data_IF_643417437410
#
_entry.id   IF_643417437410
#
_cell.length_a   1.000
_cell.length_b   1.000
_cell.length_c   1.000
_cell.angle_alpha   90.00
_cell.angle_beta   90.00
_cell.angle_gamma   90.00
#
_symmetry.space_group_name_H-M   'P 1'
#
loop_
_entity.id
_entity.type
_entity.pdbx_description
1 polymer ?
#
# COMPACT_ATOMS: atom_id res chain seq x y z
N UNK A 1 41.06 14.07 -42.56
CA UNK A 1 41.40 12.65 -42.51
C UNK A 1 40.20 12.34 -41.30
N UNK A 2 38.92 12.00 -41.32
CA UNK A 2 38.33 11.86 -40.33
C UNK A 2 38.32 10.49 -40.41
N UNK A 3 38.49 10.26 -39.27
CA UNK A 3 38.84 8.51 -38.90
C UNK A 3 37.96 7.96 -38.11
N UNK A 4 37.08 6.93 -39.25
CA UNK A 4 36.18 6.05 -38.68
C UNK A 4 36.31 5.50 -37.42
N UNK A 5 35.16 5.73 -36.41
CA UNK A 5 34.91 4.41 -35.33
C UNK A 5 34.09 3.87 -35.61
N UNK A 6 34.95 2.74 -36.48
CA UNK A 6 34.25 1.58 -37.20
C UNK A 6 35.25 0.49 -35.99
N UNK A 7 33.71 -0.66 -35.70
CA UNK A 7 34.08 -1.68 -34.87
C UNK A 7 34.08 -2.02 -33.52
N UNK A 8 33.38 -1.95 -32.70
CA UNK A 8 32.58 -2.35 -31.56
C UNK A 8 31.25 -3.23 -32.18
N UNK A 9 30.76 -3.61 -31.66
CA UNK A 9 29.77 -4.80 -31.68
C UNK A 9 29.26 -3.80 -31.04
N UNK A 10 27.98 -3.58 -31.86
CA UNK A 10 26.83 -3.32 -31.27
C UNK A 10 25.34 -3.57 -30.32
N UNK A 11 25.68 -4.35 -29.35
CA UNK A 11 23.92 -4.98 -28.73
C UNK A 11 23.33 -4.21 -29.42
N UNK A 12 22.49 -4.44 -30.59
CA UNK A 12 21.42 -4.29 -31.01
C UNK A 12 20.30 -4.77 -30.06
N UNK A 13 19.56 -3.70 -29.18
CA UNK A 13 19.15 -4.43 -27.65
C UNK A 13 17.83 -3.75 -28.78
N UNK A 14 17.01 -4.67 -29.47
CA UNK A 14 15.49 -4.72 -29.41
C UNK A 14 14.93 -4.91 -28.68
N UNK A 15 14.01 -3.88 -27.99
CA UNK A 15 12.73 -3.98 -26.76
C UNK A 15 11.74 -4.21 -27.44
N UNK A 16 11.39 -5.22 -27.37
CA UNK A 16 10.24 -5.34 -27.73
C UNK A 16 9.00 -4.93 -26.62
N UNK A 17 8.20 -3.65 -27.18
CA UNK A 17 7.72 -2.97 -26.23
C UNK A 17 6.22 -3.62 -26.45
N UNK A 18 5.72 -4.39 -25.23
CA UNK A 18 4.13 -4.79 -25.41
C UNK A 18 3.37 -3.53 -25.07
N UNK A 19 2.29 -3.01 -25.61
CA UNK A 19 1.47 -1.90 -25.53
C UNK A 19 1.12 -1.62 -24.38
N UNK A 20 1.48 -2.41 -23.36
CA UNK A 20 0.77 -1.74 -21.90
C UNK A 20 2.01 -1.73 -21.29
N UNK A 21 3.18 -1.57 -21.16
CA UNK A 21 3.90 -1.12 -20.23
C UNK A 21 5.19 -0.28 -20.29
N UNK A 22 4.87 0.21 -19.12
CA UNK A 22 5.74 1.37 -18.81
C UNK A 22 7.72 1.03 -18.80
N UNK A 23 8.43 1.63 -19.17
CA UNK A 23 9.47 1.20 -18.79
C UNK A 23 10.58 2.10 -18.53
N UNK A 24 10.97 1.77 -17.30
CA UNK A 24 11.99 2.50 -16.47
C UNK A 24 13.22 2.26 -16.43
N UNK A 25 14.15 2.97 -17.17
CA UNK A 25 15.22 2.57 -17.65
C UNK A 25 16.36 3.17 -16.77
N UNK A 26 16.65 2.43 -16.10
CA UNK A 26 17.90 2.68 -15.29
C UNK A 26 19.22 2.00 -15.95
N UNK A 27 19.77 3.41 -16.40
CA UNK A 27 21.27 3.22 -16.73
C UNK A 27 22.60 3.62 -15.99
N UNK A 28 23.38 1.95 -15.67
CA UNK A 28 24.43 1.61 -14.73
C UNK A 28 25.66 1.62 -15.77
N UNK A 29 26.89 3.04 -15.49
CA UNK A 29 27.85 2.99 -15.94
C UNK A 29 29.11 2.61 -15.07
N UNK A 30 29.81 1.68 -15.53
CA UNK A 30 31.15 1.53 -14.32
C UNK A 30 32.76 1.10 -15.31
N UNK A 31 33.68 2.02 -14.49
CA UNK A 31 34.55 1.56 -15.57
C UNK A 31 35.55 0.49 -14.84
N UNK A 32 36.08 0.13 -15.88
CA UNK A 32 37.43 -1.18 -15.81
C UNK A 32 38.67 -0.64 -16.18
N UNK A 33 39.53 -0.75 -14.75
CA UNK A 33 40.63 0.08 -15.24
C UNK A 33 41.94 -1.97 -15.06
N UNK A 34 42.39 -2.67 -16.56
CA UNK A 34 43.10 -3.05 -16.38
C UNK A 34 44.35 -2.29 -16.11
N UNK A 35 45.60 -2.70 -15.45
CA UNK A 35 46.97 -2.72 -14.92
C UNK A 35 47.28 -4.14 -14.05
N UNK A 36 47.90 -5.54 -14.77
CA UNK A 36 48.36 -6.13 -14.16
C UNK A 36 47.94 -6.68 -13.06
N UNK A 37 46.63 -7.66 -13.16
CA UNK A 37 46.51 -8.87 -12.18
C UNK A 37 45.79 -8.49 -10.58
N UNK A 38 45.49 -7.47 -10.60
CA UNK A 38 44.04 -7.12 -9.28
C UNK A 38 42.95 -6.30 -9.68
N UNK A 39 42.08 -6.92 -9.74
CA UNK A 39 40.66 -6.19 -10.34
C UNK A 39 40.45 -5.60 -9.07
N UNK A 40 40.27 -3.94 -9.10
CA UNK A 40 39.48 -3.42 -8.34
C UNK A 40 38.62 -2.82 -8.71
N UNK A 41 36.93 -3.41 -8.41
CA UNK A 41 35.84 -2.87 -8.81
C UNK A 41 35.92 -1.31 -8.20
N UNK A 42 35.26 -0.18 -9.02
CA UNK A 42 34.52 0.84 -8.06
C UNK A 42 33.36 1.15 -8.54
N UNK A 43 32.36 0.97 -8.13
CA UNK A 43 31.50 1.81 -8.37
C UNK A 43 30.71 2.79 -7.97
N UNK A 44 30.74 3.46 -8.93
CA UNK A 44 29.85 4.47 -8.87
C UNK A 44 28.67 5.16 -8.97
N UNK A 45 27.93 5.00 -7.96
CA UNK A 45 26.33 5.38 -8.15
C UNK A 45 26.33 6.65 -8.60
N UNK A 46 25.95 6.95 -9.62
CA UNK A 46 25.51 8.33 -10.28
C UNK A 46 24.45 8.60 -9.11
N UNK A 47 24.18 9.72 -7.98
CA UNK A 47 22.85 10.16 -7.07
C UNK A 47 21.73 10.76 -7.50
N UNK A 48 21.71 10.28 -8.82
CA UNK A 48 19.99 10.69 -9.73
C UNK A 48 19.91 9.80 -11.05
N UNK A 49 19.35 8.82 -10.89
CA UNK A 49 18.84 8.31 -12.06
C UNK A 49 17.91 9.14 -12.84
N UNK A 50 18.37 9.14 -13.84
CA UNK A 50 17.70 10.07 -14.95
C UNK A 50 16.67 8.92 -15.26
N UNK A 51 15.24 9.34 -14.75
CA UNK A 51 14.18 8.85 -14.57
C UNK A 51 13.53 8.94 -15.98
N UNK A 52 13.37 8.19 -17.20
CA UNK A 52 12.53 8.49 -18.32
C UNK A 52 11.37 8.18 -18.49
N UNK A 53 10.17 8.53 -18.17
CA UNK A 53 8.55 7.83 -18.26
C UNK A 53 8.68 7.99 -19.54
N UNK A 54 8.73 6.95 -20.76
CA UNK A 54 8.31 7.02 -21.75
C UNK A 54 6.44 6.61 -21.68
N UNK A 55 5.52 7.39 -22.02
CA UNK A 55 4.22 7.30 -22.37
C UNK A 55 3.80 6.77 -23.71
N UNK A 56 3.01 5.61 -23.75
CA UNK A 56 2.33 5.19 -24.99
C UNK A 56 1.82 6.15 -25.44
N UNK A 57 1.02 7.01 -25.16
CA UNK A 57 0.11 8.40 -25.78
C UNK A 57 0.96 8.84 -26.85
N UNK A 58 2.39 9.23 -26.77
CA UNK A 58 3.41 9.98 -27.20
C UNK A 58 4.43 9.28 -28.51
N UNK A 59 4.31 8.40 -28.80
CA UNK A 59 4.83 7.89 -29.74
C UNK A 59 4.23 6.51 -30.57
N UNK A 60 3.23 6.72 -31.53
CA UNK A 60 2.34 6.00 -31.82
C UNK A 60 3.24 4.96 -32.86
N UNK A 61 4.63 5.13 -33.00
CA UNK A 61 5.77 4.14 -33.42
C UNK A 61 6.73 3.96 -33.24
N UNK A 62 7.50 2.69 -33.28
CA UNK A 62 8.92 1.88 -33.51
C UNK A 62 9.50 3.34 -33.74
N UNK A 63 9.85 3.60 -34.95
CA UNK A 63 10.14 4.81 -35.04
C UNK A 63 10.95 6.24 -34.20
N UNK A 64 9.29 6.35 -33.79
CA UNK A 64 9.61 7.39 -32.95
C UNK A 64 10.08 7.65 -31.39
N UNK A 65 9.98 6.08 -31.09
CA UNK A 65 10.66 5.71 -30.10
C UNK A 65 12.16 5.27 -29.92
N UNK A 66 12.43 4.88 -31.09
CA UNK A 66 14.11 4.80 -31.53
C UNK A 66 14.47 6.35 -31.80
N UNK A 67 13.87 7.58 -32.24
CA UNK A 67 14.36 8.71 -32.60
C UNK A 67 14.67 9.52 -31.02
N UNK A 68 13.67 9.12 -29.66
CA UNK A 68 13.78 9.44 -28.37
C UNK A 68 14.96 8.54 -27.82
N UNK A 69 15.37 7.35 -27.91
CA UNK A 69 16.20 6.89 -28.04
C UNK A 69 17.76 7.55 -27.94
N UNK A 70 17.89 7.71 -29.51
CA UNK A 70 19.29 8.39 -29.77
C UNK A 70 19.25 9.77 -29.18
N UNK A 71 18.26 10.71 -29.32
CA UNK A 71 17.79 11.79 -28.46
C UNK A 71 18.60 11.63 -26.85
N UNK A 72 18.48 10.66 -26.23
CA UNK A 72 18.78 10.67 -25.16
C UNK A 72 20.48 10.31 -25.15
N UNK A 73 20.46 9.40 -26.24
CA UNK A 73 22.00 8.55 -26.44
C UNK A 73 22.88 9.95 -26.41
N UNK A 74 22.20 10.77 -27.42
CA UNK A 74 23.42 12.15 -27.83
C UNK A 74 23.58 12.94 -26.40
N UNK A 75 22.43 13.12 -25.24
CA UNK A 75 21.95 13.81 -24.24
C UNK A 75 23.32 13.22 -23.68
N UNK A 76 23.35 12.00 -22.52
CA UNK A 76 23.94 11.52 -21.89
C UNK A 76 25.64 11.65 -22.39
N UNK A 77 25.69 10.92 -23.82
CA UNK A 77 27.10 11.31 -24.62
C UNK A 77 28.04 12.45 -24.04
N UNK A 78 26.97 13.51 -24.48
CA UNK A 78 27.30 15.01 -24.69
C UNK A 78 28.05 14.93 -22.87
N UNK A 79 27.16 14.50 -21.79
CA UNK A 79 27.50 15.04 -20.33
C UNK A 79 28.66 13.94 -19.79
N UNK A 80 28.44 12.49 -20.67
CA UNK A 80 29.99 12.15 -20.69
C UNK A 80 31.63 12.39 -20.77
N UNK A 81 31.41 13.36 -21.92
CA UNK A 81 32.77 13.80 -22.89
C UNK A 81 33.41 15.30 -21.98
N UNK A 82 32.55 15.51 -20.74
CA UNK A 82 33.22 16.62 -19.76
C UNK A 82 33.92 15.70 -18.90
N UNK A 83 33.57 14.79 -18.52
CA UNK A 83 34.25 14.35 -16.86
C UNK A 83 35.78 13.15 -18.55
N UNK A 84 35.47 13.04 -19.61
CA UNK A 84 36.89 12.32 -19.89
C UNK A 84 38.18 13.10 -20.53
N UNK A 85 37.56 14.19 -20.52
CA UNK A 85 38.53 15.67 -20.98
C UNK A 85 39.43 15.58 -19.60
N UNK A 86 39.78 15.02 -18.90
CA UNK A 86 40.13 15.23 -17.49
C UNK A 86 41.29 14.37 -17.11
N UNK A 87 40.85 13.01 -17.94
CA UNK A 87 41.68 11.85 -17.37
C UNK A 87 42.18 11.05 -18.98
N UNK A 88 42.34 12.20 -19.67
CA UNK A 88 43.26 11.84 -21.38
C UNK A 88 44.47 11.52 -21.33
N UNK A 89 45.21 10.44 -20.30
CA UNK A 89 46.86 10.48 -20.70
C UNK A 89 46.59 8.73 -20.44
N UNK A 90 47.03 7.82 -21.54
CA UNK A 90 47.71 6.89 -21.56
C UNK A 90 47.45 5.41 -20.95
N UNK A 91 46.23 5.02 -21.40
CA UNK A 91 45.64 4.33 -21.06
C UNK A 91 44.54 3.11 -22.48
N UNK A 92 44.48 2.10 -22.86
CA UNK A 92 43.23 2.07 -23.79
C UNK A 92 42.47 1.71 -22.46
N UNK A 93 40.92 2.30 -22.70
CA UNK A 93 39.91 1.52 -21.62
C UNK A 93 38.60 0.81 -22.42
N UNK A 94 38.23 0.18 -21.74
CA UNK A 94 37.27 -0.73 -22.32
C UNK A 94 35.91 -0.12 -21.52
N UNK A 95 34.76 0.47 -22.25
CA UNK A 95 33.57 0.84 -21.32
C UNK A 95 32.51 -0.39 -21.46
N UNK A 96 32.16 -0.66 -20.56
CA UNK A 96 31.23 -2.01 -20.53
C UNK A 96 29.97 -1.44 -19.89
N UNK A 97 28.69 -0.98 -20.84
CA UNK A 97 27.51 -0.20 -20.57
C UNK A 97 26.48 -1.02 -19.96
N UNK A 98 26.04 -1.54 -18.53
CA UNK A 98 25.42 -2.54 -17.96
C UNK A 98 23.67 -1.46 -18.09
N UNK A 99 22.78 -2.18 -18.99
CA UNK A 99 21.81 -1.20 -19.08
C UNK A 99 20.67 -2.30 -18.64
N UNK A 100 20.68 -2.18 -17.28
CA UNK A 100 19.39 -2.98 -16.68
C UNK A 100 17.74 -2.40 -16.60
N UNK A 101 17.12 -3.02 -17.72
CA UNK A 101 15.78 -2.82 -17.99
C UNK A 101 14.93 -3.42 -16.75
N UNK A 102 14.15 -2.53 -16.10
CA UNK A 102 13.03 -3.06 -15.48
C UNK A 102 11.66 -2.65 -15.91
N UNK A 103 10.91 -3.31 -16.41
CA UNK A 103 9.46 -3.31 -16.48
C UNK A 103 8.76 -3.30 -15.22
N UNK A 104 8.25 -1.97 -14.88
CA UNK A 104 7.14 -1.70 -14.66
C UNK A 104 5.74 -1.97 -14.75
N UNK A 105 5.14 -2.87 -14.10
CA UNK A 105 4.24 -3.46 -15.36
C UNK A 105 2.81 -2.30 -14.33
N UNK A 106 2.24 -1.26 -15.11
CA UNK A 106 1.52 -0.65 -15.01
C UNK A 106 -0.10 -1.21 -15.28
N UNK A 107 -1.19 -1.62 -14.71
CA UNK A 107 -2.44 -2.04 -14.86
C UNK A 107 -3.25 -1.20 -15.12
N UNK A 108 -3.90 -1.70 -16.62
CA UNK A 108 -5.02 -0.51 -17.08
C UNK A 108 -6.03 -1.60 -17.18
N UNK A 109 -7.23 -0.89 -17.18
CA UNK A 109 -8.64 -1.44 -16.49
C UNK A 109 -9.00 -2.96 -17.53
N UNK A 110 -9.07 -3.85 -17.26
CA UNK A 110 -9.36 -5.48 -17.62
C UNK A 110 -7.32 -6.30 -17.59
N UNK A 111 -7.16 -5.99 -16.79
CA UNK A 111 -5.07 -6.21 -16.90
C UNK A 111 -5.91 -7.51 -15.68
N UNK A 112 -5.08 -8.69 -15.16
CA UNK A 112 -5.38 -9.05 -14.14
C UNK A 112 -4.00 -8.45 -13.60
N UNK A 113 -3.53 -8.60 -11.97
CA UNK A 113 -2.86 -8.18 -11.66
C UNK A 113 -2.11 -9.33 -11.62
N UNK A 114 -0.52 -8.91 -11.28
CA UNK A 114 0.74 -10.28 -11.19
C UNK A 114 0.44 -11.06 -9.88
N UNK A 115 0.41 -12.61 -10.33
CA UNK A 115 0.80 -13.10 -8.96
C UNK A 115 1.69 -12.55 -8.05
N UNK A 116 2.82 -12.13 -8.61
CA UNK A 116 3.97 -11.62 -7.84
C UNK A 116 3.41 -10.12 -7.21
N UNK A 117 3.10 -9.50 -7.44
CA UNK A 117 2.40 -8.34 -7.40
C UNK A 117 1.01 -8.40 -6.43
N UNK A 118 0.22 -9.74 -6.35
CA UNK A 118 -0.63 -10.03 -5.31
C UNK A 118 -0.22 -10.23 -4.32
N UNK A 119 1.07 -11.13 -3.91
CA UNK A 119 1.43 -11.14 -2.89
C UNK A 119 2.72 -10.26 -2.57
N UNK A 120 2.91 -9.17 -2.81
CA UNK A 120 3.52 -7.90 -2.05
C UNK A 120 2.67 -7.69 -0.62
N UNK A 121 3.17 -7.76 0.52
CA UNK A 121 3.33 -7.34 1.74
C UNK A 121 2.97 -5.96 1.50
N UNK A 122 2.52 -4.98 2.55
CA UNK A 122 1.97 -3.79 2.99
C UNK A 122 1.93 -3.69 4.76
N UNK A 123 2.47 -3.00 5.04
CA UNK A 123 2.02 -2.82 6.52
C UNK A 123 0.87 -2.12 6.97
N UNK A 124 0.03 -2.94 7.68
CA UNK A 124 -1.46 -1.74 8.47
C UNK A 124 -1.10 -1.17 9.24
N UNK A 125 -1.29 0.26 9.70
CA UNK A 125 -0.90 1.06 10.12
C UNK A 125 -1.58 1.96 10.97
N UNK A 126 -3.35 1.66 10.44
CA UNK A 126 -4.67 2.09 11.30
C UNK A 126 -5.50 0.76 10.91
N UNK A 127 -6.51 1.47 11.82
CA UNK A 127 -7.88 0.88 11.43
C UNK A 127 -8.24 -0.79 12.05
N UNK A 128 -9.05 -1.55 12.26
CA UNK A 128 -9.77 -2.40 13.15
C UNK A 128 -9.22 -3.81 12.95
N UNK A 129 -8.13 -4.10 11.88
CA UNK A 129 -7.00 -5.50 12.00
C UNK A 129 -5.54 -5.01 12.11
N UNK A 130 -5.45 -4.44 14.13
CA UNK A 130 -4.16 -4.21 14.01
C UNK A 130 -3.36 -5.25 14.07
N UNK A 131 -3.34 -6.66 13.70
CA UNK A 131 -2.34 -7.68 13.81
C UNK A 131 -1.82 -7.92 12.69
N UNK A 132 -1.80 -6.92 11.41
CA UNK A 132 -0.53 -6.35 10.57
C UNK A 132 -0.40 -7.60 9.22
N UNK A 133 -0.32 -6.64 8.42
CA UNK A 133 0.00 -6.85 6.95
C UNK A 133 -0.79 -7.44 6.10
N UNK A 134 -1.23 -6.90 4.90
CA UNK A 134 -2.29 -6.68 3.76
C UNK A 134 -1.37 -7.25 2.77
N UNK A 135 -1.95 -8.20 1.52
CA UNK A 135 -1.85 -8.44 0.51
C UNK A 135 -2.95 -8.73 -0.26
N UNK A 136 -2.61 -8.46 -1.72
CA UNK A 136 -3.82 -8.40 -2.71
C UNK A 136 -4.61 -10.04 -3.01
N UNK A 137 -3.46 -11.22 -2.48
CA UNK A 137 -3.54 -12.62 -2.79
C UNK A 137 -4.93 -12.71 -1.50
N UNK A 138 -4.87 -12.09 -0.67
CA UNK A 138 -5.86 -12.69 1.04
C UNK A 138 -7.62 -12.35 0.15
N UNK A 139 -7.31 -11.44 -0.56
CA UNK A 139 -8.92 -11.01 -0.97
C UNK A 139 -9.21 -11.64 -2.35
N UNK A 140 -8.41 -12.43 -2.92
CA UNK A 140 -9.12 -13.58 -3.93
C UNK A 140 -10.62 -13.73 -4.18
N UNK A 141 -11.44 -13.45 -4.97
CA UNK A 141 -12.92 -13.97 -4.63
C UNK A 141 -13.53 -13.06 -3.84
N UNK A 142 -13.04 -12.03 -3.88
CA UNK A 142 -13.88 -10.64 -3.36
C UNK A 142 -14.16 -9.80 -4.43
N UNK A 143 -14.49 -9.01 -4.44
CA UNK A 143 -14.56 -7.42 -4.46
C UNK A 143 -13.32 -6.50 -3.34
N UNK A 144 -12.83 -6.09 -4.21
CA UNK A 144 -11.25 -4.82 -3.39
C UNK A 144 -11.49 -3.45 -4.30
N UNK A 145 -11.76 -2.88 -3.39
CA UNK A 145 -11.26 -1.27 -3.60
C UNK A 145 -10.13 -0.55 -3.24
N UNK A 146 -8.95 0.18 -4.10
CA UNK A 146 -8.00 1.18 -3.16
C UNK A 146 -8.13 1.96 -3.06
N UNK A 147 -8.03 2.79 -2.41
CA UNK A 147 -7.44 4.77 -2.27
C UNK A 147 -6.14 4.78 -2.00
N UNK A 148 -6.13 5.59 -3.00
CA UNK A 148 -4.38 5.75 -3.20
C UNK A 148 -3.92 7.38 -2.92
N UNK A 149 -3.50 8.10 -1.27
CA UNK A 149 -3.57 8.93 -0.71
C UNK A 149 -2.32 9.11 -0.63
N UNK A 150 -1.49 10.60 -0.08
CA UNK A 150 -0.41 10.81 0.19
C UNK A 150 -0.83 11.49 1.59
N UNK A 151 0.41 11.78 2.73
CA UNK A 151 0.10 12.15 3.67
C UNK A 151 0.02 13.72 3.71
N UNK A 152 1.10 14.40 2.90
CA UNK A 152 0.96 15.63 2.58
C UNK A 152 0.01 16.44 1.22
N UNK A 153 -0.81 15.51 1.18
CA UNK A 153 -2.08 16.20 0.16
C UNK A 153 -3.71 16.03 0.65
N UNK A 154 -3.24 17.58 0.92
CA UNK A 154 -4.52 18.44 0.89
C UNK A 154 -5.99 18.20 0.55
N UNK A 155 -5.70 17.96 -0.84
CA UNK A 155 -7.03 17.37 -1.40
C UNK A 155 -7.36 16.12 -1.20
N UNK A 156 -6.59 15.14 -0.91
CA UNK A 156 -6.99 14.00 -0.37
C UNK A 156 -7.49 13.82 1.52
N UNK A 157 -7.07 14.73 1.62
CA UNK A 157 -8.18 15.07 3.08
C UNK A 157 -9.27 15.29 3.29
N UNK A 158 -9.76 16.17 2.66
CA UNK A 158 -10.77 16.79 2.16
C UNK A 158 -11.89 15.66 1.71
N UNK A 159 -11.24 14.48 1.18
CA UNK A 159 -12.24 12.96 0.31
C UNK A 159 -12.61 12.08 1.45
N UNK A 160 -11.66 12.40 2.52
CA UNK A 160 -11.67 11.15 3.98
C UNK A 160 -13.85 11.00 3.71
N UNK A 161 -14.48 12.07 4.49
CA UNK A 161 -15.57 11.78 4.64
C UNK A 161 -16.36 11.07 3.38
N UNK A 162 -15.91 10.77 2.66
CA UNK A 162 -16.45 10.25 1.19
C UNK A 162 -15.91 8.79 1.41
N UNK A 163 -14.67 8.41 1.26
CA UNK A 163 -14.39 7.07 1.41
C UNK A 163 -14.52 6.74 3.50
N UNK A 164 -14.99 7.19 3.83
CA UNK A 164 -15.35 6.85 5.28
C UNK A 164 -17.28 6.29 4.75
N UNK A 165 -17.98 7.20 3.86
CA UNK A 165 -19.23 6.53 3.89
C UNK A 165 -19.60 5.43 2.44
N UNK A 166 -17.82 5.44 1.70
CA UNK A 166 -17.97 4.18 0.78
C UNK A 166 -17.96 2.86 1.49
N UNK A 167 -16.78 3.45 2.62
CA UNK A 167 -16.53 1.87 3.58
C UNK A 167 -17.84 1.42 4.04
N UNK A 168 -18.22 2.56 4.88
CA UNK A 168 -19.52 2.22 5.50
C UNK A 168 -21.00 1.69 4.99
N UNK A 169 -20.99 1.37 4.04
CA UNK A 169 -21.99 1.13 2.77
C UNK A 169 -21.93 -0.29 2.88
N UNK A 170 -20.35 -1.11 2.86
CA UNK A 170 -20.06 -2.13 2.59
C UNK A 170 -19.34 -2.81 3.38
N UNK A 171 -19.12 -2.34 4.90
CA UNK A 171 -18.71 -2.67 6.01
C UNK A 171 -19.09 -3.72 6.07
N UNK A 172 -20.20 -4.51 6.47
CA UNK A 172 -20.94 -5.50 6.30
C UNK A 172 -20.57 -6.46 5.79
N UNK A 173 -20.88 -6.45 3.89
CA UNK A 173 -20.41 -7.10 2.71
C UNK A 173 -18.95 -7.97 2.96
N UNK A 174 -18.70 -9.39 3.73
CA UNK A 174 -17.16 -9.59 3.77
C UNK A 174 -16.66 -9.91 2.32
N UNK A 175 -17.42 -9.93 1.36
CA UNK A 175 -17.00 -9.63 -0.40
C UNK A 175 -16.88 -8.83 -0.54
N UNK A 176 -16.86 -7.57 0.18
CA UNK A 176 -16.03 -6.34 -0.73
C UNK A 176 -14.99 -6.16 0.57
N UNK A 177 -13.75 -5.57 0.48
CA UNK A 177 -12.41 -5.09 1.04
C UNK A 177 -12.03 -3.99 0.76
N UNK A 178 -11.75 -3.34 1.41
CA UNK A 178 -11.38 -2.21 1.02
C UNK A 178 -9.64 -1.42 2.22
N UNK A 179 -8.97 -0.86 1.55
CA UNK A 179 -7.99 0.08 1.90
C UNK A 179 -7.21 1.76 1.66
N UNK A 180 -7.22 2.42 2.35
CA UNK A 180 -6.12 3.12 1.71
C UNK A 180 -4.86 2.90 1.73
N UNK A 181 -3.73 2.54 0.77
CA UNK A 181 -2.73 2.93 0.71
C UNK A 181 -1.82 4.25 0.94
N UNK A 182 -1.49 4.81 1.45
CA UNK A 182 -1.10 6.22 2.12
C UNK A 182 0.66 6.35 2.15
N UNK A 183 0.85 7.20 1.43
CA UNK A 183 2.88 7.35 0.92
C UNK A 183 2.87 8.71 2.20
N UNK A 184 4.40 8.02 1.50
CA UNK A 184 5.36 9.58 2.56
C UNK A 184 5.14 9.90 4.00
N UNK A 185 4.91 8.43 4.95
CA UNK A 185 4.69 8.36 6.00
C UNK A 185 6.03 8.95 6.75
N UNK A 186 7.15 8.84 6.37
CA UNK A 186 8.29 8.84 7.11
C UNK A 186 8.83 10.58 6.70
N UNK A 187 7.66 11.47 6.27
CA UNK A 187 9.04 12.78 6.39
C UNK A 187 8.47 13.86 7.50
N UNK A 188 9.81 14.50 7.95
CA UNK A 188 9.19 14.91 9.28
C UNK A 188 8.77 16.37 9.11
N UNK A 189 7.42 16.73 9.70
CA UNK A 189 6.60 17.38 9.45
C UNK A 189 5.35 17.03 8.77
N UNK A 190 5.15 15.51 8.42
CA UNK A 190 4.02 15.49 7.62
C UNK A 190 2.99 14.07 8.63
N UNK A 191 1.85 13.80 8.89
CA UNK A 191 1.35 13.46 9.74
C UNK A 191 1.82 12.15 9.80
N UNK A 192 1.35 11.20 10.61
CA UNK A 192 1.44 9.69 11.36
C UNK A 192 0.37 9.08 10.61
N UNK A 193 0.69 7.35 9.89
CA UNK A 193 -0.51 7.25 9.53
C UNK A 193 -1.78 7.45 10.68
N UNK A 194 -1.87 7.18 12.00
CA UNK A 194 -2.63 7.14 12.87
C UNK A 194 -2.94 8.76 13.03
N UNK A 195 -2.16 9.57 13.00
CA UNK A 195 -3.13 10.93 12.83
C UNK A 195 -3.90 11.09 11.36
N UNK A 196 -3.18 10.65 10.19
CA UNK A 196 -4.20 10.63 9.06
C UNK A 196 -5.44 9.65 9.26
N UNK A 197 -5.59 8.73 9.67
CA UNK A 197 -6.67 7.86 10.06
C UNK A 197 -7.70 8.31 11.34
N UNK A 198 -7.21 9.26 12.82
CA UNK A 198 -7.73 9.92 13.27
C UNK A 198 -8.73 11.08 12.60
N UNK A 199 -8.40 11.57 11.59
CA UNK A 199 -9.56 12.96 10.87
C UNK A 199 -10.71 11.88 10.27
N UNK A 200 -10.95 10.85 10.20
CA UNK A 200 -12.23 10.34 10.06
C UNK A 200 -12.84 9.68 11.01
N UNK A 201 -13.81 8.35 10.48
CA UNK A 201 -14.42 7.48 11.49
C UNK A 201 -13.21 6.53 12.32
N UNK A 202 -13.56 6.76 13.58
CA UNK A 202 -12.78 5.97 14.36
C UNK A 202 -12.60 4.58 13.74
N UNK A 203 -11.17 4.14 13.90
CA UNK A 203 -10.85 2.57 13.13
C UNK A 203 -11.28 2.27 12.14
N UNK A 204 -11.70 2.71 11.08
CA UNK A 204 -11.73 2.90 9.29
C UNK A 204 -11.24 4.27 8.41
N UNK A 205 -11.08 3.79 7.51
CA UNK A 205 -10.80 2.75 7.05
C UNK A 205 -9.01 1.87 7.24
N UNK A 206 -9.17 0.64 7.22
CA UNK A 206 -7.89 0.11 6.92
C UNK A 206 -6.82 1.01 6.27
N UNK A 207 -6.22 1.43 6.91
CA UNK A 207 -4.71 2.07 5.98
C UNK A 207 -3.25 1.68 6.42
N UNK A 208 -2.22 1.19 4.66
CA UNK A 208 -1.63 0.42 5.07
C UNK A 208 -0.35 1.88 4.16
N UNK A 209 0.97 1.11 4.58
CA UNK A 209 1.79 2.38 4.16
C UNK A 209 2.25 1.67 2.73
N UNK A 210 1.69 2.63 2.15
CA UNK A 210 2.15 2.14 0.91
C UNK A 210 3.82 1.77 0.11
N UNK A 211 4.70 1.90 1.14
CA UNK A 211 6.03 1.66 1.32
C UNK A 211 6.47 2.53 0.96
N UNK A 212 8.50 2.60 1.35
CA UNK A 212 8.96 3.71 0.48
C UNK A 212 9.70 2.79 -0.53
N UNK A 213 9.72 3.60 -1.86
CA UNK A 213 10.76 3.43 -2.83
C UNK A 213 12.24 4.14 -2.89
N UNK A 214 13.27 3.88 -3.19
CA UNK A 214 14.75 4.75 -2.67
C UNK A 214 14.43 6.37 -3.65
N UNK A 215 13.50 6.12 -4.84
CA UNK A 215 13.31 7.00 -6.10
C UNK A 215 11.84 8.06 -5.33
N UNK A 216 11.41 7.78 -3.90
CA UNK A 216 10.88 8.44 -3.28
C UNK A 216 9.12 8.32 -3.76
N UNK A 217 8.50 7.22 -4.30
CA UNK A 217 7.15 6.84 -4.75
C UNK A 217 6.17 5.73 -3.79
N UNK A 218 5.26 5.64 -3.66
CA UNK A 218 4.75 4.30 -3.30
C UNK A 218 4.65 3.35 -4.42
N UNK A 219 4.70 2.11 -3.73
CA UNK A 219 4.97 0.87 -4.79
C UNK A 219 3.50 0.23 -5.11
N UNK A 220 2.66 0.63 -4.54
CA UNK A 220 1.03 0.18 -5.00
C UNK A 220 0.61 1.36 -6.00
N UNK A 221 1.03 2.56 -5.55
CA UNK A 221 0.53 3.77 -6.32
C UNK A 221 1.17 3.57 -7.80
N UNK A 222 2.56 2.89 -7.83
CA UNK A 222 3.28 2.52 -9.12
C UNK A 222 2.95 1.78 -10.43
N UNK A 223 1.87 0.75 -9.96
CA UNK A 223 0.84 0.07 -10.62
C UNK A 223 -0.46 0.75 -10.92
N UNK A 224 -0.91 1.71 -10.49
CA UNK A 224 -1.44 2.31 -10.82
C UNK A 224 -1.71 3.86 -11.40
N UNK A 225 -0.53 4.01 -11.93
CA UNK A 225 -0.35 4.99 -12.99
C UNK A 225 -1.27 5.44 -14.02
N UNK A 226 -2.36 6.48 -14.14
CA UNK A 226 -3.21 7.10 -15.42
C UNK A 226 -2.75 8.68 -15.86
N UNK A 227 -3.26 9.22 -16.91
CA UNK A 227 -2.78 10.04 -17.79
C UNK A 227 -3.81 11.33 -17.41
N UNK A 228 -3.60 12.28 -16.84
CA UNK A 228 -4.44 13.48 -16.01
C UNK A 228 -3.85 14.48 -16.99
N UNK A 229 -4.44 14.59 -18.22
CA UNK A 229 -4.04 16.07 -18.64
C UNK A 229 -2.29 15.70 -20.19
N UNK A 230 -2.05 14.62 -20.13
CA UNK A 230 -1.17 14.04 -20.74
C UNK A 230 -0.10 13.83 -19.88
N UNK A 231 -0.09 14.12 -18.86
CA UNK A 231 0.69 13.76 -17.40
C UNK A 231 0.73 12.43 -16.37
N UNK A 232 1.52 11.65 -16.31
CA UNK A 232 1.39 10.85 -16.03
C UNK A 232 0.92 11.18 -14.29
N UNK A 233 -0.15 10.75 -13.50
CA UNK A 233 -0.87 10.93 -12.22
C UNK A 233 -1.14 9.76 -11.92
N UNK A 234 -1.10 9.24 -10.35
CA UNK A 234 -1.46 8.48 -9.58
C UNK A 234 -3.10 7.81 -10.03
N UNK A 235 -3.33 7.03 -10.15
CA UNK A 235 -4.80 6.66 -9.78
C UNK A 235 -5.89 6.85 -8.59
N UNK A 236 -6.36 7.88 -8.12
CA UNK A 236 -6.65 7.95 -6.51
C UNK A 236 -7.39 7.18 -6.13
N UNK A 237 -8.60 6.25 -7.01
CA UNK A 237 -9.06 5.37 -6.45
C UNK A 237 -9.07 4.21 -7.73
N UNK A 238 -9.00 2.34 -7.16
CA UNK A 238 -8.51 1.16 -8.26
C UNK A 238 -9.76 0.50 -7.55
N UNK A 239 -10.56 -0.19 -8.69
CA UNK A 239 -11.30 -1.04 -8.30
C UNK A 239 -11.35 -2.52 -9.08
N UNK A 240 -10.64 -3.08 -8.05
CA UNK A 240 -10.69 -4.91 -8.54
C UNK A 240 -11.47 -6.13 -8.16
N UNK A 241 -12.15 -6.78 -9.75
CA UNK A 241 -13.03 -7.81 -9.08
C UNK A 241 -11.96 -9.34 -8.62
N UNK A 242 -12.90 -9.86 -7.81
CA UNK A 242 -12.85 -11.24 -7.38
C UNK A 242 -11.82 -12.71 -8.29
N UNK A 243 -11.89 -11.95 -9.22
CA UNK A 243 -10.36 -12.60 -10.18
C UNK A 243 -9.39 -11.84 -10.05
N UNK A 244 -9.31 -10.40 -9.64
CA UNK A 244 -7.78 -10.33 -9.19
C UNK A 244 -7.88 -9.02 -10.58
N UNK A 245 -8.86 -8.33 -11.48
CA UNK A 245 -8.53 -7.58 -12.35
C UNK A 245 -8.90 -6.85 -12.07
N UNK A 246 -8.37 -5.69 -12.75
CA UNK A 246 -8.51 -3.97 -12.54
C UNK A 246 -9.51 -3.85 -13.36
N UNK A 247 -10.92 -3.14 -12.60
CA UNK A 247 -12.32 -2.77 -13.39
C UNK A 247 -12.39 -1.87 -13.52
N UNK A 248 -11.95 -1.01 -12.45
CA UNK A 248 -12.01 0.94 -12.74
C UNK A 248 -10.70 1.56 -12.04
N UNK A 249 -10.33 2.42 -12.37
CA UNK A 249 -9.15 3.48 -12.33
C UNK A 249 -9.72 5.08 -12.45
N UNK A 250 -9.44 5.43 -10.93
CA UNK A 250 -10.27 7.02 -10.90
C UNK A 250 -9.24 7.95 -10.50
N UNK A 251 -9.02 9.15 -11.10
CA UNK A 251 -8.72 10.36 -10.94
C UNK A 251 -8.85 11.29 -9.54
N UNK A 252 -8.64 11.37 -8.73
CA UNK A 252 -9.58 12.37 -7.53
C UNK A 252 -10.66 13.01 -7.99
N UNK A 253 -10.44 14.07 -9.23
CA UNK A 253 -11.39 14.65 -9.32
C UNK A 253 -12.69 14.33 -10.04
N UNK A 254 -12.95 12.88 -10.03
CA UNK A 254 -13.57 11.80 -11.05
C UNK A 254 -14.59 10.93 -10.32
N UNK A 255 -14.47 11.06 -8.94
CA UNK A 255 -14.87 10.31 -8.12
C UNK A 255 -16.30 10.70 -7.59
N UNK A 256 -17.20 9.97 -7.59
CA UNK A 256 -18.79 10.03 -6.68
C UNK A 256 -18.67 8.42 -5.87
N UNK A 257 -19.15 8.61 -4.98
CA UNK A 257 -19.48 7.82 -4.08
C UNK A 257 -20.66 6.67 -4.53
N UNK A 258 -21.56 7.45 -4.92
CA UNK A 258 -23.04 7.13 -5.95
C UNK A 258 -22.32 5.79 -7.08
N UNK A 259 -21.61 6.28 -7.95
CA UNK A 259 -21.06 5.64 -8.76
C UNK A 259 -19.93 4.38 -8.30
N UNK A 260 -19.22 4.59 -7.40
CA UNK A 260 -18.03 3.28 -6.83
C UNK A 260 -18.92 2.68 -6.36
N UNK A 261 -20.31 2.71 -5.64
CA UNK A 261 -21.34 1.77 -5.22
C UNK A 261 -21.87 0.90 -6.72
N UNK A 262 -21.87 1.83 -7.80
CA UNK A 262 -22.83 0.68 -8.85
C UNK A 262 -21.80 0.01 -9.31
N UNK A 263 -20.23 0.64 -9.19
CA UNK A 263 -19.22 -0.72 -9.68
C UNK A 263 -18.92 -1.72 -8.91
N UNK A 264 -18.84 -1.09 -7.45
CA UNK A 264 -19.17 -2.78 -6.14
C UNK A 264 -20.51 -3.64 -6.72
N UNK A 265 -21.35 -3.20 -6.70
CA UNK A 265 -22.41 -4.06 -7.16
C UNK A 265 -22.46 -4.35 -8.32
N UNK A 266 -21.74 -4.45 -9.28
CA UNK A 266 -21.80 -4.69 -10.55
C UNK A 266 -20.71 -6.21 -10.70
N UNK A 267 -19.58 -5.35 -9.79
CA UNK A 267 -18.62 -6.78 -9.78
C UNK A 267 -18.81 -7.94 -8.72
N UNK A 268 -20.04 -7.58 -7.69
CA UNK A 268 -20.68 -8.47 -6.78
C UNK A 268 -21.56 -9.78 -7.61
N UNK A 269 -22.22 -8.66 -8.46
CA UNK A 269 -22.93 -9.43 -9.25
C UNK A 269 -22.17 -10.65 -10.48
N UNK A 270 -20.93 -10.97 -10.54
CA UNK A 270 -20.25 -11.71 -11.45
C UNK A 270 -19.91 -12.38 -10.78
N UNK A 271 -19.33 -12.41 -9.20
CA UNK A 271 -18.88 -13.61 -8.37
C UNK A 271 -20.16 -14.80 -8.71
N UNK A 272 -19.08 -15.91 -9.01
CA UNK A 272 -20.21 -17.20 -8.85
C UNK A 272 -20.42 -17.69 -7.73
N UNK A 273 -21.82 -17.95 -7.92
CA UNK A 273 -22.73 -18.40 -6.85
C UNK A 273 -22.27 -20.09 -7.12
N UNK A 274 -21.81 -20.42 -6.34
CA UNK A 274 -21.68 -21.68 -5.80
C UNK A 274 -22.16 -21.99 -4.73
N UNK A 275 -23.22 -22.90 -5.16
CA UNK A 275 -23.73 -23.50 -3.72
C UNK A 275 -23.38 -24.40 -2.73
N UNK A 276 -22.36 -23.19 -2.33
CA UNK A 276 -21.82 -23.26 -1.11
C UNK A 276 -22.92 -22.85 0.24
N UNK A 277 -23.44 -23.81 0.94
CA UNK A 277 -24.17 -24.07 1.93
C UNK A 277 -23.40 -22.86 3.11
N UNK A 278 -24.01 -21.79 2.98
CA UNK A 278 -24.19 -20.71 3.89
C UNK A 278 -23.33 -21.67 5.14
N UNK A 279 -22.36 -21.75 5.64
CA UNK A 279 -22.01 -21.94 7.02
C UNK A 279 -22.29 -20.68 7.35
N UNK A 280 -23.71 -20.34 8.16
CA UNK A 280 -24.01 -19.12 8.49
C UNK A 280 -23.10 -18.93 9.40
N UNK A 281 -22.63 -17.40 9.44
CA UNK A 281 -21.17 -16.71 10.21
C UNK A 281 -22.07 -16.82 11.27
N UNK A 282 -21.78 -17.85 12.73
CA UNK A 282 -22.50 -17.78 13.86
C UNK A 282 -22.11 -16.60 14.68
N UNK A 283 -23.11 -15.68 13.90
CA UNK A 283 -22.60 -14.47 14.81
C UNK A 283 -23.33 -14.19 16.00
N UNK A 284 -22.52 -14.03 17.11
CA UNK A 284 -23.11 -13.59 18.71
C UNK A 284 -24.52 -13.02 18.27
N UNK A 285 -25.60 -13.38 19.03
CA UNK A 285 -27.24 -13.28 19.17
C UNK A 285 -27.34 -12.03 20.18
N UNK A 286 -26.24 -11.85 20.98
CA UNK A 286 -26.18 -10.42 21.94
C UNK A 286 -25.03 -10.03 21.80
N UNK A 287 -24.80 -8.80 22.45
CA UNK A 287 -23.27 -8.23 23.21
C UNK A 287 -23.39 -9.00 24.33
N UNK A 288 -22.27 -9.66 24.96
CA UNK A 288 -21.90 -10.21 25.45
C UNK A 288 -20.32 -10.13 25.93
N UNK A 289 -19.87 -9.39 27.42
CA UNK A 289 -18.73 -9.45 27.92
C UNK A 289 -18.48 -10.71 28.70
N UNK A 290 -18.03 -11.84 28.19
CA UNK A 290 -17.25 -12.61 29.08
C UNK A 290 -16.46 -12.84 30.23
N UNK A 291 -15.92 -12.53 30.11
CA UNK A 291 -14.60 -11.97 31.47
C UNK A 291 -13.64 -11.73 31.05
N UNK A 292 -12.02 -12.45 32.40
CA UNK A 292 -11.04 -12.72 32.09
C UNK A 292 -10.32 -13.44 32.29
N UNK A 293 -10.04 -14.10 31.45
CA UNK A 293 -8.96 -15.30 31.47
C UNK A 293 -7.18 -15.49 31.92
N UNK A 294 -5.99 -15.66 32.62
CA UNK A 294 -6.75 -16.22 34.36
C UNK A 294 -7.58 -15.12 34.81
N UNK A 295 -8.11 -15.35 36.09
CA UNK A 295 -8.60 -14.62 37.05
C UNK A 295 -8.99 -15.41 38.26
N UNK A 296 -8.28 -15.18 39.45
CA UNK A 296 -7.21 -13.97 39.52
C UNK A 296 -5.61 -13.86 38.21
N UNK A 297 -5.45 -13.09 38.17
CA UNK A 297 -4.17 -12.99 37.09
C UNK A 297 -3.14 -12.39 37.84
N UNK A 298 -2.12 -12.33 37.12
CA UNK A 298 -0.46 -11.68 37.44
C UNK A 298 -0.12 -11.31 35.67
N UNK A 299 0.28 -10.00 36.12
CA UNK A 299 0.62 -8.77 35.32
C UNK A 299 -0.29 -8.93 33.81
N UNK A 300 -0.81 -10.23 32.76
CA UNK A 300 -1.64 -9.87 32.14
C UNK A 300 -3.04 -10.79 32.01
N UNK A 301 -3.93 -10.10 31.30
CA UNK A 301 -5.26 -11.54 31.28
C UNK A 301 -5.84 -11.22 30.07
N UNK A 302 -6.60 -12.12 29.25
CA UNK A 302 -7.42 -12.06 28.09
C UNK A 302 -8.60 -11.65 28.60
N UNK A 303 -8.74 -10.42 28.01
CA UNK A 303 -10.61 -10.29 28.32
C UNK A 303 -11.30 -10.87 26.94
N UNK A 304 -12.67 -11.44 27.05
CA UNK A 304 -13.27 -11.67 25.94
C UNK A 304 -14.69 -11.67 26.12
N UNK A 305 -14.86 -10.75 24.54
CA UNK A 305 -16.15 -10.11 24.36
C UNK A 305 -17.17 -10.96 22.99
N UNK A 306 -18.37 -10.66 22.96
CA UNK A 306 -19.11 -10.86 21.99
C UNK A 306 -19.38 -9.56 21.49
N UNK A 307 -19.83 -9.34 19.83
CA UNK A 307 -20.82 -8.15 19.60
C UNK A 307 -21.72 -8.60 18.54
N UNK A 308 -22.67 -8.75 18.84
CA UNK A 308 -24.12 -8.96 17.86
C UNK A 308 -24.46 -8.46 16.59
N UNK A 309 -23.16 -7.48 16.11
CA UNK A 309 -23.37 -6.25 15.13
C UNK A 309 -22.69 -5.52 15.26
N UNK A 310 -21.87 -5.09 14.16
CA UNK A 310 -20.79 -4.13 14.48
C UNK A 310 -21.24 -2.57 15.18
N UNK A 311 -20.71 -2.10 15.80
CA UNK A 311 -20.67 -1.24 16.77
C UNK A 311 -19.37 -0.68 17.38
N UNK A 312 -19.37 0.90 17.41
CA UNK A 312 -18.29 1.21 18.29
C UNK A 312 -18.48 0.73 19.86
N UNK A 313 -17.42 0.35 20.23
CA UNK A 313 -17.49 0.20 21.85
C UNK A 313 -16.34 0.83 22.59
N UNK A 314 -16.72 0.85 23.73
CA UNK A 314 -15.59 0.91 24.86
C UNK A 314 -15.92 0.06 25.76
N UNK A 315 -14.16 -0.32 25.79
CA UNK A 315 -13.76 -1.33 26.60
C UNK A 315 -12.93 -0.66 28.14
N UNK A 316 -13.60 -0.58 29.14
CA UNK A 316 -12.88 0.74 30.40
C UNK A 316 -12.35 -0.65 31.44
N UNK A 317 -11.54 -0.47 32.57
CA UNK A 317 -10.80 -0.71 33.45
C UNK A 317 -11.77 0.46 34.90
N UNK A 318 -12.53 -0.15 35.76
CA UNK A 318 -12.33 0.85 36.48
C UNK A 318 -11.76 0.02 38.07
N UNK A 319 -11.55 0.99 38.99
CA UNK A 319 -11.02 0.05 40.50
C UNK A 319 -12.12 0.70 41.03
N UNK A 320 -12.35 -0.11 42.32
CA UNK A 320 -13.61 0.06 43.35
C UNK A 320 -14.05 0.75 43.81
N UNK A 321 -13.34 2.07 44.10
CA UNK A 321 -14.07 3.14 43.89
C UNK A 321 -14.76 3.82 42.98
N UNK A 322 -14.94 3.31 41.88
CA UNK A 322 -15.57 3.42 40.67
C UNK A 322 -15.19 4.78 39.56
N UNK A 323 -13.79 4.93 39.86
CA UNK A 323 -12.53 5.54 38.78
C UNK A 323 -12.34 5.23 37.41
N UNK A 324 -12.40 5.21 36.52
CA UNK A 324 -11.77 4.92 35.53
C UNK A 324 -10.24 5.10 35.48
N UNK A 325 -9.52 4.24 35.33
CA UNK A 325 -7.86 3.61 35.69
C UNK A 325 -7.66 3.46 34.14
N UNK A 326 -8.29 3.48 33.27
CA UNK A 326 -7.55 2.66 31.77
C UNK A 326 -9.00 2.65 30.68
N UNK A 327 -8.83 3.05 29.59
CA UNK A 327 -9.62 2.53 28.63
C UNK A 327 -8.78 2.13 27.77
N UNK A 328 -8.86 0.70 27.58
CA UNK A 328 -8.19 -0.63 26.35
C UNK A 328 -8.38 -0.23 25.18
N UNK A 329 -9.66 -0.43 24.92
CA UNK A 329 -10.06 0.01 23.13
C UNK A 329 -11.61 1.04 23.45
N UNK A 330 -11.60 1.88 22.52
CA UNK A 330 -12.42 3.08 22.52
C UNK A 330 -12.98 3.17 21.07
N UNK A 331 -13.00 2.00 20.26
CA UNK A 331 -13.11 1.64 18.39
C UNK A 331 -14.53 1.32 18.12
N UNK A 332 -14.50 1.27 16.84
CA UNK A 332 -15.41 0.67 16.05
C UNK A 332 -14.86 -0.76 16.10
N UNK A 333 -15.43 -2.26 15.97
CA UNK A 333 -15.46 -3.50 15.98
C UNK A 333 -16.59 -3.86 15.32
N UNK A 334 -15.96 -4.92 14.59
CA UNK A 334 -17.25 -5.80 14.13
C UNK A 334 -17.86 -6.97 14.58
N UNK A 335 -19.14 -7.19 14.09
CA UNK A 335 -19.62 -8.49 14.60
C UNK A 335 -19.24 -10.01 15.07
N UNK A 336 -18.93 -10.29 15.96
CA UNK A 336 -18.07 -11.31 16.45
C UNK A 336 -17.48 -11.94 17.85
N UNK A 337 -16.71 -12.50 17.72
CA UNK A 337 -16.00 -12.86 18.96
C UNK A 337 -14.27 -12.11 19.00
N UNK A 338 -14.19 -11.38 20.17
CA UNK A 338 -13.04 -10.62 20.12
C UNK A 338 -12.36 -11.10 21.37
N UNK A 339 -11.20 -10.90 21.43
CA UNK A 339 -9.90 -11.17 22.37
C UNK A 339 -9.21 -10.55 22.59
N UNK A 340 -8.76 -9.51 23.75
CA UNK A 340 -7.68 -8.72 24.15
C UNK A 340 -7.00 -8.71 24.89
N UNK A 341 -5.85 -9.01 25.04
CA UNK A 341 -5.05 -8.51 25.95
C UNK A 341 -4.99 -7.28 26.95
N UNK A 342 -5.15 -7.79 28.51
CA UNK A 342 -5.18 -6.45 29.65
C UNK A 342 -3.99 -6.54 29.84
N UNK A 343 -2.64 -5.48 29.54
CA UNK A 343 -1.44 -6.03 30.56
C UNK A 343 -1.65 -3.90 31.49
N UNK A 344 -1.61 -5.13 32.86
CA UNK A 344 -1.82 -4.25 34.16
C UNK A 344 -0.33 -3.92 35.30
N UNK A 345 0.87 -4.38 34.47
CA UNK A 345 2.00 -3.79 35.07
C UNK A 345 2.47 -2.55 35.61
N UNK A 346 1.81 -2.00 35.42
CA UNK A 346 1.84 -0.61 36.03
C UNK A 346 0.88 -0.28 36.98
N UNK A 347 -0.20 -1.10 37.16
CA UNK A 347 -1.30 -0.68 38.38
C UNK A 347 -1.43 -1.92 39.51
N UNK A 348 -1.88 -1.62 40.22
CA UNK A 348 -1.06 -2.28 41.93
C UNK A 348 -2.11 -3.41 41.51
N UNK A 349 -2.05 -4.32 42.31
CA UNK A 349 -2.94 -5.39 42.87
C UNK A 349 -4.03 -4.89 43.58
N UNK A 350 -5.38 -5.68 43.50
CA UNK A 350 -6.69 -5.23 44.05
C UNK A 350 -7.86 -5.86 42.73
N UNK A 351 -9.17 -5.53 43.25
CA UNK A 351 -10.13 -5.76 42.71
C UNK A 351 -10.24 -4.21 41.54
N UNK A 352 -10.87 -4.94 40.41
CA UNK A 352 -11.01 -4.20 39.16
C UNK A 352 -12.21 -4.25 38.89
N UNK A 353 -13.06 -3.23 38.01
CA UNK A 353 -14.22 -4.08 36.76
C UNK A 353 -14.25 -3.35 35.50
N UNK A 354 -14.28 -4.27 34.86
CA UNK A 354 -13.58 -4.71 33.31
C UNK A 354 -15.32 -3.88 33.04
N UNK A 355 -15.50 -2.72 32.10
CA UNK A 355 -17.04 -2.60 31.65
C UNK A 355 -16.65 -2.09 30.12
N UNK A 356 -17.95 -3.45 29.08
CA UNK A 356 -18.16 -3.20 27.73
C UNK A 356 -18.86 -2.15 28.05
N UNK A 357 -19.20 -1.21 26.96
CA UNK A 357 -20.23 -0.36 26.26
C UNK A 357 -20.57 0.06 25.00
N UNK A 358 -21.75 0.07 24.62
CA UNK A 358 -22.06 0.74 23.23
C UNK A 358 -23.51 1.28 23.64
N UNK A 359 -23.85 1.92 22.12
CA UNK A 359 -25.19 2.32 22.34
C UNK A 359 -25.88 2.32 23.44
N UNK A 360 -26.71 1.30 23.11
CA UNK A 360 -27.68 0.69 24.30
C UNK A 360 -27.34 -0.89 24.99
N UNK A 361 -25.98 -0.54 24.93
CA UNK A 361 -25.47 -2.23 25.86
C UNK A 361 -24.51 -1.80 26.55
N UNK A 362 -24.41 -2.27 28.14
CA UNK A 362 -23.38 -1.96 29.29
C UNK A 362 -23.77 -2.77 30.12
N UNK A 363 -22.26 -3.92 30.04
CA UNK A 363 -21.86 -5.06 30.70
C UNK A 363 -20.73 -4.87 31.84
N UNK A 364 -20.43 -5.30 33.13
CA UNK A 364 -19.48 -5.28 33.73
C UNK A 364 -19.00 -6.35 34.53
N UNK A 365 -17.68 -7.07 34.19
CA UNK A 365 -17.32 -7.77 34.90
C UNK A 365 -15.84 -7.93 36.21
N UNK A 366 -15.99 -8.53 37.02
CA UNK A 366 -15.05 -8.02 38.43
C UNK A 366 -13.90 -9.06 37.51
N UNK A 367 -12.82 -8.49 37.74
CA UNK A 367 -11.32 -8.83 37.86
C UNK A 367 -10.18 -8.88 39.06
N UNK A 368 -9.16 -10.12 39.11
CA UNK A 368 -8.72 -9.63 40.48
C UNK A 368 -7.23 -10.02 40.22
N UNK A 369 -6.56 -8.66 40.37
CA UNK A 369 -5.04 -8.62 39.84
C UNK A 369 -4.50 -8.78 40.73
N UNK A 370 -3.62 -10.05 40.98
CA UNK A 370 -2.09 -10.50 42.19
C UNK A 370 -1.04 -10.44 41.27
N UNK A 371 -0.28 -9.64 42.52
CA UNK A 371 0.93 -9.21 42.17
C UNK A 371 1.98 -10.08 42.99
#
# INVERSE_FOLDING_TARGET
MVLKLADYAVPTVCVLINRHSWMDLKLHSGVFFNKDKKMKQYYETFEKPMNVILSPSKYDDISSVNKAFDKLRVTYLKSFSGFFKAFYHHNSFSLIFIISLSFSSVYEEGDPISEEHQNVVFEQCFGYDQDGEVKLADYIGKVLWIEMSAAWCVPCWETIPEIDDLVLNWIEDTSVVSFVSLADLDWPSLPTCEEWGEEGTAGIPIIVDGGFTQSGTDTIANWFISEVGGNPAYASYVFIDHTMTVRHKIANNDFSVELANQWIEEMLAEIPTTDVKENPINLPNDFKLHGNYPNPFNASTTIQYELKENSIITLSIFNIDGSEVEVIVSDYQFAGEHSIVWNSQNIPSGIYFIRLSSKDFIQTRKAILLK
#
